data_IF_826262612292
#
_entry.id   IF_826262612292
#
_cell.length_a   1.000
_cell.length_b   1.000
_cell.length_c   1.000
_cell.angle_alpha   90.00
_cell.angle_beta   90.00
_cell.angle_gamma   90.00
#
_symmetry.space_group_name_H-M   'P 1'
#
loop_
_entity.id
_entity.type
_entity.pdbx_description
1 polymer ?
#
# COMPACT_ATOMS: atom_id res chain seq x y z
N UNK A 1 -3.86 8.95 -12.68
CA UNK A 1 -4.45 8.07 -13.63
C UNK A 1 -5.20 9.09 -14.80
N UNK A 2 -5.30 10.17 -14.77
CA UNK A 2 -6.46 10.95 -15.45
C UNK A 2 -5.62 11.06 -16.80
N UNK A 3 -4.24 11.81 -16.52
CA UNK A 3 -3.65 12.17 -17.58
C UNK A 3 -3.04 11.08 -18.05
N UNK A 4 -2.11 9.89 -17.75
CA UNK A 4 -2.08 8.75 -18.12
C UNK A 4 -3.20 8.43 -19.43
N UNK A 5 -4.22 8.18 -18.92
CA UNK A 5 -4.96 7.56 -19.69
C UNK A 5 -5.78 8.88 -20.77
N UNK A 6 -5.58 9.62 -20.53
CA UNK A 6 -5.44 10.89 -21.73
C UNK A 6 -4.27 10.60 -22.97
N UNK A 7 -3.21 10.64 -22.38
CA UNK A 7 -1.96 11.08 -23.19
C UNK A 7 -1.87 9.65 -23.44
N UNK A 8 -2.02 8.36 -22.73
CA UNK A 8 -1.76 7.32 -23.09
C UNK A 8 -2.87 6.26 -23.05
N UNK A 9 -3.85 5.87 -23.79
CA UNK A 9 -4.84 5.13 -23.40
C UNK A 9 -5.09 3.78 -23.30
N UNK A 10 -3.96 2.78 -24.49
CA UNK A 10 -4.00 1.82 -24.23
C UNK A 10 -2.78 1.44 -23.04
N UNK A 11 -1.82 2.62 -23.28
CA UNK A 11 -0.75 1.69 -22.12
C UNK A 11 -1.47 1.62 -20.59
N UNK A 12 -2.16 2.98 -20.76
CA UNK A 12 -2.97 2.59 -19.17
C UNK A 12 -4.05 1.61 -19.14
N UNK A 13 -4.46 1.18 -19.97
CA UNK A 13 -5.87 -0.37 -20.03
C UNK A 13 -4.64 -1.37 -20.11
N UNK A 14 -3.33 -1.17 -20.72
CA UNK A 14 -2.98 -2.22 -20.08
C UNK A 14 -2.53 -2.41 -18.95
N UNK A 15 -2.22 -1.53 -18.33
CA UNK A 15 -1.34 -1.18 -16.90
C UNK A 15 -2.56 -1.62 -15.74
N UNK A 16 -4.10 -1.40 -16.30
CA UNK A 16 -4.94 -1.16 -15.42
C UNK A 16 -5.17 -3.03 -15.40
N UNK A 17 -5.19 -3.39 -16.59
CA UNK A 17 -5.20 -5.12 -16.94
C UNK A 17 -4.15 -6.05 -16.21
N UNK A 18 -2.61 -5.43 -16.08
CA UNK A 18 -1.96 -6.52 -15.74
C UNK A 18 -2.29 -5.91 -13.98
N UNK A 19 -2.69 -4.58 -13.43
CA UNK A 19 -2.91 -5.06 -11.66
C UNK A 19 -4.68 -6.06 -11.57
N UNK A 20 -4.90 -5.87 -12.33
CA UNK A 20 -6.48 -6.80 -12.08
C UNK A 20 -6.03 -8.11 -11.77
N UNK A 21 -5.31 -8.55 -13.00
CA UNK A 21 -3.89 -9.94 -13.09
C UNK A 21 -3.52 -10.33 -11.52
N UNK A 22 -2.91 -9.14 -11.24
CA UNK A 22 -2.18 -9.31 -10.01
C UNK A 22 -2.81 -9.51 -8.41
N UNK A 23 -3.84 -8.58 -8.51
CA UNK A 23 -5.08 -8.89 -7.41
C UNK A 23 -6.02 -10.13 -7.94
N UNK A 24 -6.11 -10.81 -9.31
CA UNK A 24 -6.72 -12.01 -8.83
C UNK A 24 -6.15 -13.16 -8.38
N UNK A 25 -4.35 -13.06 -8.60
CA UNK A 25 -3.78 -14.10 -8.53
C UNK A 25 -4.13 -15.04 -6.78
N UNK A 26 -3.96 -15.97 -6.77
CA UNK A 26 -4.23 -16.96 -6.01
C UNK A 26 -3.16 -17.18 -4.34
N UNK A 27 -1.91 -16.93 -4.54
CA UNK A 27 -0.27 -16.77 -4.13
C UNK A 27 -0.73 -16.54 -2.89
N UNK A 28 -1.12 -15.07 -3.24
CA UNK A 28 -1.36 -14.43 -1.53
C UNK A 28 -2.80 -14.05 -1.40
N UNK A 29 -2.96 -14.11 -0.39
CA UNK A 29 -4.07 -13.65 0.00
C UNK A 29 -4.55 -11.77 -0.26
N UNK A 30 -5.38 -11.36 -0.10
CA UNK A 30 -5.45 -9.86 -0.53
C UNK A 30 -5.18 -8.91 0.21
N UNK A 31 -5.18 -9.23 2.21
CA UNK A 31 -4.75 -8.63 3.23
C UNK A 31 -3.27 -9.00 3.09
N UNK A 32 -2.96 -9.80 3.06
CA UNK A 32 -1.07 -9.85 2.56
C UNK A 32 -0.44 -8.81 1.59
N UNK A 33 -1.26 -8.80 0.53
CA UNK A 33 -1.27 -8.37 -0.77
C UNK A 33 -0.91 -6.89 -0.63
N UNK A 34 -2.14 -6.60 0.45
CA UNK A 34 -1.96 -4.34 0.48
C UNK A 34 -0.99 -4.41 1.75
N UNK A 35 -0.63 -5.85 2.72
CA UNK A 35 0.35 -5.43 3.43
C UNK A 35 1.80 -4.99 2.78
N UNK A 36 1.68 -5.97 1.79
CA UNK A 36 3.26 -6.12 0.91
C UNK A 36 3.34 -4.91 0.25
N UNK A 37 2.10 -4.58 -0.72
CA UNK A 37 2.18 -2.62 -0.92
C UNK A 37 2.70 -1.73 -0.08
N UNK A 38 1.46 -1.29 1.10
CA UNK A 38 2.40 -0.71 1.72
C UNK A 38 3.00 -0.50 2.50
N UNK A 39 4.07 -1.70 2.74
CA UNK A 39 5.84 -1.90 2.70
C UNK A 39 6.43 -1.42 2.04
N UNK A 40 6.12 -1.94 0.42
CA UNK A 40 6.96 -1.52 -0.71
C UNK A 40 6.46 0.26 -0.67
N UNK A 41 5.30 1.10 -0.83
CA UNK A 41 5.56 2.51 -0.60
C UNK A 41 6.04 2.95 0.55
N UNK A 42 6.29 2.00 1.54
CA UNK A 42 6.87 2.99 2.74
C UNK A 42 8.15 3.00 2.21
N UNK A 43 8.73 2.09 2.28
CA UNK A 43 10.15 2.09 1.70
C UNK A 43 10.89 3.09 0.27
N UNK A 44 9.79 2.95 -0.46
CA UNK A 44 9.76 4.75 -1.28
C UNK A 44 9.37 6.13 -0.59
N UNK A 45 9.29 5.85 0.53
CA UNK A 45 8.72 7.09 1.16
C UNK A 45 7.21 7.95 0.51
N UNK A 46 6.80 6.98 -0.04
CA UNK A 46 5.25 7.42 -0.64
C UNK A 46 4.07 6.96 0.14
N UNK A 47 4.25 8.46 1.07
CA UNK A 47 2.82 8.39 2.19
C UNK A 47 1.81 7.99 1.59
N UNK A 48 1.44 9.46 0.46
CA UNK A 48 0.08 9.44 0.04
C UNK A 48 -0.17 7.89 -0.26
N UNK A 49 0.55 7.33 -1.42
CA UNK A 49 0.07 5.71 -1.68
C UNK A 49 -0.48 5.08 -0.34
N UNK A 50 0.26 5.20 0.54
CA UNK A 50 0.16 4.26 1.66
C UNK A 50 -1.23 4.79 2.23
N UNK A 51 -1.35 5.80 2.37
CA UNK A 51 -2.36 6.20 3.04
C UNK A 51 -3.99 6.30 2.37
N UNK A 52 -3.81 6.06 0.99
CA UNK A 52 -5.32 5.40 -0.19
C UNK A 52 -5.35 4.03 -0.06
N UNK A 53 -4.12 3.25 0.50
CA UNK A 53 -4.68 1.84 0.57
C UNK A 53 -4.54 0.97 2.17
N UNK A 54 -4.32 2.30 3.24
CA UNK A 54 -4.33 1.77 4.63
C UNK A 54 -6.05 1.19 5.30
N UNK A 55 -7.22 2.18 4.54
CA UNK A 55 -8.07 1.66 4.54
C UNK A 55 -8.66 0.30 3.82
N UNK A 56 -7.78 -0.32 2.83
CA UNK A 56 -7.89 -0.98 2.10
C UNK A 56 -7.97 -2.32 3.26
N UNK A 57 -6.47 -2.19 3.49
CA UNK A 57 -6.19 -3.03 4.04
C UNK A 57 -7.09 -3.40 5.46
N UNK A 58 -7.12 -2.04 6.11
CA UNK A 58 -7.84 -2.46 7.25
C UNK A 58 -9.32 -3.37 7.21
N UNK A 59 -10.55 -2.64 6.03
CA UNK A 59 -11.05 -3.60 5.73
C UNK A 59 -11.30 -5.09 5.42
N UNK A 60 -10.11 -5.59 5.28
CA UNK A 60 -9.83 -6.73 4.60
C UNK A 60 -9.06 -7.47 5.85
N UNK A 61 -9.42 -7.06 6.97
CA UNK A 61 -8.99 -7.51 8.67
C UNK A 61 -7.25 -7.45 8.90
N UNK A 62 -6.53 -6.43 8.58
CA UNK A 62 -5.42 -6.00 8.49
C UNK A 62 -5.66 -5.34 10.28
N UNK A 63 -4.98 -6.05 10.95
CA UNK A 63 -4.73 -5.46 12.54
C UNK A 63 -3.17 -4.23 12.59
N UNK A 64 -3.71 -3.52 13.72
CA UNK A 64 -2.66 -2.56 13.76
C UNK A 64 -1.44 -2.98 14.17
N UNK A 65 -1.49 -3.97 14.73
CA UNK A 65 -0.11 -4.80 14.74
C UNK A 65 0.45 -5.51 13.86
N UNK A 66 -0.54 -5.66 12.93
CA UNK A 66 0.29 -6.46 11.34
C UNK A 66 0.45 -4.86 10.44
N UNK A 67 -0.11 -3.75 10.58
CA UNK A 67 0.20 -2.70 9.63
C UNK A 67 1.53 -2.44 10.11
N UNK A 68 1.55 -2.35 11.48
CA UNK A 68 3.01 -1.82 12.01
C UNK A 68 4.36 -2.70 11.64
N UNK A 69 3.89 -3.71 12.18
CA UNK A 69 5.15 -4.55 11.78
C UNK A 69 5.47 -4.60 10.22
N UNK A 70 4.48 -4.54 9.07
CA UNK A 70 4.77 -4.53 7.96
C UNK A 70 5.78 -3.26 7.32
N UNK A 71 5.22 -2.38 8.10
CA UNK A 71 6.26 -1.03 8.05
C UNK A 71 7.26 -0.96 8.80
N UNK A 72 7.84 -1.66 9.80
CA UNK A 72 9.04 -1.63 10.48
C UNK A 72 9.70 -2.47 9.87
N UNK A 73 9.37 -3.08 8.77
CA UNK A 73 10.16 -4.12 8.28
C UNK A 73 10.98 -3.49 7.15
N UNK A 74 10.43 -2.27 6.86
CA UNK A 74 10.90 -1.28 5.66
C UNK A 74 12.46 -0.76 6.60
N UNK A 75 12.39 -1.00 7.62
CA UNK A 75 13.77 -0.33 8.13
C UNK A 75 15.20 -0.86 8.00
N UNK A 76 14.76 -2.58 7.52
CA UNK A 76 16.02 -3.31 7.15
C UNK A 76 16.63 -3.19 5.73
N UNK A 77 15.50 -2.46 4.20
CA UNK A 77 15.99 -2.06 3.17
C UNK A 77 16.50 -0.91 2.91
N UNK A 78 15.46 0.21 3.81
CA UNK A 78 15.06 1.73 2.61
C UNK A 78 15.43 2.99 4.38
N UNK A 79 15.74 1.97 5.46
CA UNK A 79 16.40 3.08 6.59
C UNK A 79 14.27 3.97 7.35
N UNK A 80 14.70 5.06 7.98
CA UNK A 80 13.78 5.13 9.13
C UNK A 80 13.04 6.21 8.69
N UNK A 81 13.19 6.70 7.41
CA UNK A 81 12.44 7.79 6.27
C UNK A 81 11.13 7.55 6.49
N UNK A 82 10.97 7.03 5.56
CA UNK A 82 9.29 6.33 5.47
C UNK A 82 8.86 6.07 6.65
N UNK A 83 9.23 5.10 7.61
CA UNK A 83 8.94 4.51 8.37
C UNK A 83 8.22 5.88 9.32
N UNK A 84 8.81 6.95 9.56
CA UNK A 84 8.62 8.08 10.35
C UNK A 84 7.28 8.86 9.25
N UNK A 85 7.24 8.96 8.52
CA UNK A 85 6.35 9.50 7.58
C UNK A 85 4.80 8.65 7.82
N UNK A 86 4.71 7.37 7.55
CA UNK A 86 3.63 6.78 7.34
C UNK A 86 3.22 5.98 9.09
N UNK A 87 4.21 5.86 9.78
CA UNK A 87 3.17 5.76 11.23
C UNK A 87 2.34 6.71 11.74
N UNK A 88 2.65 7.79 11.60
CA UNK A 88 1.11 8.62 12.37
C UNK A 88 -0.12 8.30 11.46
N UNK A 89 0.33 8.20 10.14
CA UNK A 89 -1.18 7.86 9.70
C UNK A 89 -1.96 6.32 9.90
N UNK A 90 -0.87 5.61 10.35
CA UNK A 90 -1.87 4.14 10.81
C UNK A 90 -2.33 4.38 12.09
N UNK A 91 -1.35 5.32 13.55
CA UNK A 91 -1.97 5.55 14.52
C UNK A 91 -2.82 6.58 14.11
N UNK A 92 -3.27 7.34 13.47
CA UNK A 92 -4.46 8.22 13.57
C UNK A 92 -5.60 7.32 12.92
N UNK A 93 -5.61 6.53 12.16
CA UNK A 93 -6.70 5.50 11.56
C UNK A 93 -6.88 4.79 12.49
N UNK A 94 -6.50 3.74 13.28
CA UNK A 94 -6.74 2.94 14.41
C UNK A 94 -6.81 3.42 15.84
N UNK A 95 -6.57 4.18 15.92
CA UNK A 95 -6.83 5.05 17.57
C UNK A 95 -7.39 6.05 17.52
N UNK A 96 -8.08 6.55 16.45
CA UNK A 96 -9.19 7.52 16.61
C UNK A 96 -10.42 6.73 16.34
N UNK A 97 -11.44 7.64 17.32
CA UNK A 97 -12.49 6.95 17.72
C UNK A 97 -13.93 7.70 16.76
#
# INVERSE_FOLDING_TARGET
MELFQKEAPECAAAFNSLIQLLIAREGLDQKTKQLIYIAMKTAMGDDRAVRAHLPMAKALGATREEMVDAVLLTLTVSGISGVLKVLPHIVEMYDTK
#
